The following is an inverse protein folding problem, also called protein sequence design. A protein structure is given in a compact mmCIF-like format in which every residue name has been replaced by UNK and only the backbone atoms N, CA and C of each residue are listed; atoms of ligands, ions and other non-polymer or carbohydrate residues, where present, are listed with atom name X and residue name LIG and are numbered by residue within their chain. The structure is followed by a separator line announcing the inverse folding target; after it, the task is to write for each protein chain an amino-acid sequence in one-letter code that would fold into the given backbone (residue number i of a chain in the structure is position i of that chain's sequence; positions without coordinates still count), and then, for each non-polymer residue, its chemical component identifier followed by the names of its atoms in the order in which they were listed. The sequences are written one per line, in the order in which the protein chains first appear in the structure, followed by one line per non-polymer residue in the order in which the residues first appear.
data_IF_343852431276
#
_entry.id   IF_343852431276
#
_cell.length_a   1.000
_cell.length_b   1.000
_cell.length_c   1.000
_cell.angle_alpha   90.00
_cell.angle_beta   90.00
_cell.angle_gamma   90.00
#
_symmetry.space_group_name_H-M   'P 1'
#
loop_
_entity.id
_entity.type
_entity.pdbx_description
1 polymer ?
#
# COMPACT_ATOMS: atom_id res chain seq x y z
N UNK A 1 -40.37 39.17 -26.01
CA UNK A 1 -40.57 38.36 -25.24
C UNK A 1 -39.39 37.23 -25.52
N UNK A 2 -39.13 37.09 -27.23
CA UNK A 2 -37.83 36.06 -27.32
C UNK A 2 -36.69 36.13 -27.10
N UNK A 3 -36.49 37.20 -27.22
CA UNK A 3 -34.45 38.03 -26.31
C UNK A 3 -34.60 37.29 -25.33
N UNK A 4 -35.44 37.53 -24.24
CA UNK A 4 -35.32 37.14 -22.83
C UNK A 4 -35.04 35.35 -22.54
N UNK A 5 -35.68 34.34 -23.65
CA UNK A 5 -35.23 33.15 -23.85
C UNK A 5 -34.06 32.29 -24.54
N UNK A 6 -33.46 33.49 -25.32
CA UNK A 6 -32.48 33.51 -25.74
C UNK A 6 -31.12 33.25 -24.67
N UNK A 7 -31.45 34.64 -24.50
CA UNK A 7 -29.99 34.87 -23.10
C UNK A 7 -30.60 33.33 -21.46
N UNK A 8 -31.73 32.81 -21.54
CA UNK A 8 -31.64 31.91 -20.87
C UNK A 8 -30.83 30.74 -21.47
N UNK A 9 -31.27 30.19 -22.55
CA UNK A 9 -30.76 29.19 -23.25
C UNK A 9 -29.21 29.18 -23.64
N UNK A 10 -28.88 30.39 -23.30
CA UNK A 10 -27.09 30.74 -23.38
C UNK A 10 -25.95 30.29 -22.53
N UNK A 11 -27.00 31.12 -21.48
CA UNK A 11 -26.72 30.89 -19.91
C UNK A 11 -26.32 29.39 -19.60
N UNK A 12 -27.57 28.67 -19.51
CA UNK A 12 -28.02 26.88 -19.30
C UNK A 12 -27.10 26.07 -20.37
N UNK A 13 -26.73 26.51 -21.40
CA UNK A 13 -25.89 25.99 -22.07
C UNK A 13 -24.45 25.85 -21.68
N UNK A 14 -23.88 27.03 -21.15
CA UNK A 14 -22.72 27.81 -20.78
C UNK A 14 -22.56 26.91 -19.21
N UNK A 15 -23.40 26.71 -18.50
CA UNK A 15 -23.20 25.61 -17.17
C UNK A 15 -23.17 24.62 -17.87
N UNK A 16 -23.79 23.63 -18.59
CA UNK A 16 -24.12 22.53 -18.64
C UNK A 16 -22.58 22.31 -19.55
N UNK A 17 -22.06 23.04 -20.41
CA UNK A 17 -20.66 23.18 -20.91
C UNK A 17 -19.35 23.27 -19.75
N UNK A 18 -19.54 23.87 -18.75
CA UNK A 18 -19.05 24.11 -17.55
C UNK A 18 -19.00 22.82 -16.82
N UNK A 19 -20.03 22.30 -16.78
CA UNK A 19 -20.12 21.04 -15.84
C UNK A 19 -19.29 19.72 -16.29
N UNK A 20 -20.05 19.55 -17.76
CA UNK A 20 -19.04 18.71 -18.60
C UNK A 20 -17.76 18.75 -18.52
N UNK A 21 -16.91 19.75 -18.76
CA UNK A 21 -15.66 20.08 -18.20
C UNK A 21 -14.59 19.78 -16.88
N UNK A 22 -16.00 19.92 -15.92
CA UNK A 22 -15.28 19.46 -14.60
C UNK A 22 -15.52 18.10 -13.89
N UNK A 23 -16.14 17.49 -14.74
CA UNK A 23 -16.40 15.58 -15.17
C UNK A 23 -15.50 15.20 -15.61
N UNK A 24 -14.21 15.83 -15.82
CA UNK A 24 -12.83 14.63 -16.03
C UNK A 24 -13.21 13.28 -15.55
N UNK A 25 -12.11 12.15 -15.73
CA UNK A 25 -11.77 11.32 -15.77
C UNK A 25 -11.20 11.65 -14.30
N UNK A 26 -11.96 11.32 -12.54
CA UNK A 26 -11.00 11.27 -11.83
C UNK A 26 -9.91 10.02 -11.96
N UNK A 27 -8.54 10.47 -12.51
CA UNK A 27 -7.73 9.16 -12.40
C UNK A 27 -7.24 9.23 -10.84
N UNK A 28 -7.44 7.93 -9.49
CA UNK A 28 -7.37 7.74 -8.79
C UNK A 28 -5.74 7.24 -8.39
N UNK A 29 -5.28 8.03 -7.44
CA UNK A 29 -4.03 7.11 -7.49
C UNK A 29 -3.85 5.47 -7.78
N UNK A 30 -3.11 5.01 -8.31
CA UNK A 30 -2.62 3.58 -8.34
C UNK A 30 -1.88 2.83 -7.02
N UNK A 31 -2.10 2.26 -6.38
CA UNK A 31 -1.67 1.53 -5.19
C UNK A 31 -1.47 0.25 -5.20
N UNK A 32 -1.77 -0.17 -6.53
CA UNK A 32 -1.22 -1.71 -6.37
C UNK A 32 0.17 -1.89 -7.04
N UNK A 33 0.18 -2.85 -6.86
CA UNK A 33 1.76 -2.85 -7.63
C UNK A 33 2.08 -3.50 -9.28
N UNK A 34 2.94 -3.66 -9.87
CA UNK A 34 2.94 -4.12 -11.28
C UNK A 34 4.16 -4.87 -11.64
N UNK A 35 4.43 -6.01 -12.46
CA UNK A 35 5.70 -6.22 -12.81
C UNK A 35 5.60 -6.35 -14.05
N UNK A 36 6.83 -5.77 -14.26
CA UNK A 36 7.39 -5.28 -16.17
C UNK A 36 8.30 -6.70 -16.10
N UNK A 37 8.79 -6.55 -17.75
CA UNK A 37 10.01 -6.91 -17.93
C UNK A 37 9.85 -7.76 -19.61
N UNK A 38 11.27 -8.06 -20.06
CA UNK A 38 11.37 -8.74 -21.02
C UNK A 38 11.63 -10.61 -21.16
N UNK A 39 11.14 -10.97 -22.37
CA UNK A 39 10.99 -12.50 -22.33
C UNK A 39 12.03 -12.76 -23.41
N UNK A 40 13.31 -13.55 -23.33
CA UNK A 40 13.97 -13.55 -24.49
C UNK A 40 14.12 -15.50 -24.52
N UNK A 41 14.63 -15.52 -25.85
CA UNK A 41 14.99 -16.52 -26.00
C UNK A 41 16.28 -16.93 -25.45
N UNK A 42 16.83 -18.45 -25.80
CA UNK A 42 18.62 -18.22 -25.48
C UNK A 42 19.44 -17.86 -26.11
N UNK A 43 19.33 -17.27 -27.50
CA UNK A 43 19.64 -16.32 -28.08
C UNK A 43 19.62 -15.04 -27.86
N UNK A 44 19.22 -14.92 -26.72
CA UNK A 44 18.86 -13.34 -26.30
C UNK A 44 17.34 -12.31 -27.18
N UNK A 45 17.03 -13.18 -28.18
CA UNK A 45 15.77 -12.88 -29.09
C UNK A 45 14.81 -12.32 -28.46
N UNK A 46 13.94 -10.82 -28.50
CA UNK A 46 12.59 -10.74 -27.60
C UNK A 46 12.07 -11.92 -28.20
N UNK A 47 10.88 -12.81 -27.20
CA UNK A 47 9.79 -13.80 -27.50
C UNK A 47 8.58 -12.93 -27.35
N UNK A 48 7.96 -12.72 -29.05
CA UNK A 48 6.18 -12.11 -29.03
C UNK A 48 5.11 -13.11 -28.33
N UNK A 49 4.10 -12.69 -28.06
CA UNK A 49 3.10 -13.21 -27.89
C UNK A 49 3.31 -14.60 -26.79
N UNK A 50 4.39 -14.38 -25.82
CA UNK A 50 4.21 -15.26 -24.65
C UNK A 50 2.87 -14.88 -24.03
N UNK A 51 2.41 -15.90 -23.07
CA UNK A 51 1.44 -15.57 -22.11
C UNK A 51 2.42 -15.68 -20.83
N UNK A 52 1.98 -14.70 -20.21
CA UNK A 52 2.20 -13.95 -17.99
C UNK A 52 1.15 -14.17 -17.94
N UNK A 53 1.58 -15.15 -16.59
CA UNK A 53 0.34 -14.75 -15.28
C UNK A 53 0.95 -15.04 -14.01
N UNK A 54 0.56 -14.43 -13.67
CA UNK A 54 0.62 -13.69 -12.15
C UNK A 54 -0.22 -14.43 -10.79
N UNK A 55 0.06 -15.79 -10.51
CA UNK A 55 -1.06 -16.20 -9.68
C UNK A 55 -0.76 -15.63 -8.64
N UNK A 56 -1.45 -15.08 -7.48
CA UNK A 56 -2.11 -14.40 -6.31
C UNK A 56 -1.82 -15.77 -5.41
N UNK A 57 -1.15 -16.30 -4.64
CA UNK A 57 -1.27 -17.78 -4.07
C UNK A 57 -2.29 -18.01 -2.78
N UNK A 58 -2.81 -16.53 -2.26
CA UNK A 58 -3.71 -16.34 -1.53
C UNK A 58 -5.15 -16.77 -2.02
N UNK A 59 -5.33 -15.53 -2.87
CA UNK A 59 -6.32 -15.31 -3.32
C UNK A 59 -7.45 -16.64 -4.44
N UNK A 60 -5.85 -17.03 -5.32
CA UNK A 60 -6.23 -17.68 -6.62
C UNK A 60 -6.83 -17.29 -7.59
N UNK A 61 -5.85 -15.87 -7.87
CA UNK A 61 -6.76 -15.15 -8.73
C UNK A 61 -5.44 -14.69 -9.54
N UNK A 62 -5.46 -15.15 -11.19
CA UNK A 62 -5.17 -14.95 -12.12
C UNK A 62 -4.84 -13.70 -12.45
N UNK A 63 -3.54 -12.83 -13.02
CA UNK A 63 -3.37 -11.42 -13.55
C UNK A 63 -2.53 -12.06 -14.99
N UNK A 64 -3.47 -11.71 -16.26
CA UNK A 64 -2.35 -12.13 -17.28
C UNK A 64 -2.05 -10.83 -17.98
N UNK A 65 -0.68 -11.11 -18.56
CA UNK A 65 -0.18 -10.50 -20.01
C UNK A 65 0.13 -11.16 -20.95
N UNK A 66 0.44 -10.70 -22.08
CA UNK A 66 0.90 -10.92 -23.35
C UNK A 66 2.42 -10.37 -23.81
N UNK A 67 3.14 -10.74 -24.01
CA UNK A 67 4.55 -10.26 -24.53
C UNK A 67 4.07 -9.17 -25.98
N UNK A 68 4.62 -8.09 -25.81
CA UNK A 68 4.41 -7.74 -27.35
C UNK A 68 5.74 -7.80 -28.25
N UNK A 69 6.14 -7.48 -29.47
CA UNK A 69 6.68 -7.83 -30.66
C UNK A 69 7.96 -7.75 -30.05
N UNK A 70 8.21 -6.45 -29.10
CA UNK A 70 9.90 -6.59 -28.25
C UNK A 70 9.95 -7.41 -27.21
N UNK A 71 8.96 -8.55 -27.37
CA UNK A 71 9.24 -9.33 -25.85
C UNK A 71 8.27 -8.56 -24.44
N UNK A 72 8.41 -7.30 -24.68
CA UNK A 72 8.00 -6.85 -23.29
C UNK A 72 6.71 -6.92 -22.94
N UNK A 73 6.49 -7.43 -21.64
CA UNK A 73 5.03 -7.92 -20.64
C UNK A 73 5.10 -6.73 -19.58
N UNK A 74 3.81 -6.44 -19.11
CA UNK A 74 3.57 -5.18 -17.97
C UNK A 74 2.36 -6.16 -17.59
N UNK A 75 2.27 -6.43 -16.28
CA UNK A 75 1.37 -7.30 -15.37
C UNK A 75 1.17 -5.94 -13.82
N UNK A 76 -0.29 -5.65 -14.24
CA UNK A 76 -1.03 -4.53 -14.12
C UNK A 76 -1.55 -4.69 -12.44
N UNK A 77 -1.93 -4.13 -11.71
CA UNK A 77 -3.07 -3.69 -10.71
C UNK A 77 -2.72 -5.57 -9.73
N UNK A 78 -1.53 -5.23 -9.39
CA UNK A 78 -1.54 -6.14 -8.38
C UNK A 78 -1.47 -6.63 -7.25
N UNK A 79 -2.83 -6.33 -6.17
CA UNK A 79 -2.74 -6.50 -5.01
C UNK A 79 -1.47 -6.67 -4.25
N UNK A 80 -0.82 -6.44 -3.26
CA UNK A 80 -0.42 -6.67 -2.27
C UNK A 80 -0.28 -8.20 -1.76
N UNK A 81 0.71 -8.96 -1.87
CA UNK A 81 0.58 -10.37 -1.53
C UNK A 81 1.98 -11.26 -2.23
N UNK A 82 1.87 -12.40 -2.34
CA UNK A 82 3.00 -13.36 -2.97
C UNK A 82 2.31 -13.90 -4.16
N UNK A 83 3.21 -14.00 -4.95
CA UNK A 83 2.61 -14.22 -6.35
C UNK A 83 3.58 -15.84 -7.36
N UNK A 84 3.03 -16.43 -8.18
CA UNK A 84 3.77 -17.40 -8.68
C UNK A 84 3.75 -16.56 -10.12
N UNK A 85 4.79 -16.41 -10.94
CA UNK A 85 4.75 -16.09 -12.26
C UNK A 85 4.86 -17.21 -13.13
N UNK A 86 4.11 -17.50 -14.02
CA UNK A 86 4.29 -18.72 -15.06
C UNK A 86 4.29 -17.68 -16.54
N UNK A 87 5.47 -18.26 -17.21
CA UNK A 87 5.24 -17.62 -18.77
C UNK A 87 5.62 -19.12 -19.63
N UNK A 88 4.95 -18.60 -20.57
CA UNK A 88 4.19 -19.99 -21.01
C UNK A 88 3.91 -19.08 -22.95
N UNK A 89 5.10 -20.49 -23.33
CA UNK A 89 5.07 -19.87 -25.63
C UNK A 89 5.42 -21.66 -25.85
N UNK A 90 4.50 -21.78 -26.80
CA UNK A 90 4.59 -23.09 -27.71
C UNK A 90 6.01 -22.82 -28.22
N UNK A 91 6.55 -24.46 -28.39
CA UNK A 91 8.23 -24.52 -28.34
C UNK A 91 9.18 -23.72 -27.34
N UNK A 92 8.94 -23.43 -26.06
CA UNK A 92 9.66 -23.42 -24.72
C UNK A 92 9.17 -24.22 -24.12
N UNK A 93 10.05 -24.10 -22.77
CA UNK A 93 9.57 -24.78 -21.72
C UNK A 93 8.76 -23.40 -20.51
N UNK A 94 8.02 -23.95 -20.42
CA UNK A 94 7.06 -23.75 -18.59
C UNK A 94 8.26 -23.14 -17.69
N UNK A 95 8.37 -21.88 -18.02
CA UNK A 95 9.33 -20.69 -16.82
C UNK A 95 8.11 -20.79 -15.53
N UNK A 96 8.64 -20.65 -14.69
CA UNK A 96 7.85 -20.44 -13.61
C UNK A 96 8.73 -19.86 -11.81
N UNK A 97 8.69 -18.71 -11.94
CA UNK A 97 9.14 -17.74 -11.10
C UNK A 97 7.75 -18.13 -9.58
N UNK A 98 8.26 -18.56 -8.58
CA UNK A 98 7.59 -18.73 -7.53
C UNK A 98 8.05 -17.86 -6.22
N UNK A 99 7.14 -17.38 -5.34
CA UNK A 99 6.90 -16.68 -4.36
C UNK A 99 7.66 -15.56 -4.31
N UNK A 100 7.01 -14.66 -5.52
CA UNK A 100 7.09 -13.11 -6.05
C UNK A 100 6.51 -12.55 -4.63
N UNK A 101 6.81 -11.66 -4.06
CA UNK A 101 6.61 -10.99 -2.73
C UNK A 101 6.15 -9.60 -3.86
N UNK A 102 5.08 -9.07 -4.02
CA UNK A 102 4.42 -7.84 -4.50
C UNK A 102 3.81 -6.69 -3.80
N UNK A 103 4.54 -6.07 -3.40
CA UNK A 103 4.46 -4.96 -1.98
C UNK A 103 3.32 -3.99 -2.92
N UNK A 104 2.76 -2.76 -1.88
CA UNK A 104 2.21 -1.72 -2.45
C UNK A 104 2.62 -0.80 -2.67
N UNK A 105 2.02 -0.54 -4.62
CA UNK A 105 2.67 0.62 -5.54
C UNK A 105 4.23 -0.03 -5.79
N UNK A 106 4.60 -1.08 -5.70
CA UNK A 106 5.70 -1.87 -6.18
C UNK A 106 5.89 -1.93 -7.56
N UNK A 107 7.09 -1.64 -8.55
CA UNK A 107 7.78 -1.62 -9.68
C UNK A 107 8.44 -2.58 -10.18
N UNK A 108 8.66 -4.12 -10.06
CA UNK A 108 9.19 -5.37 -10.05
C UNK A 108 9.45 -5.08 -11.66
N UNK A 109 10.74 -5.18 -11.93
CA UNK A 109 11.12 -5.12 -13.64
C UNK A 109 11.51 -6.93 -13.45
N UNK A 110 11.77 -8.08 -14.14
CA UNK A 110 11.72 -9.47 -14.09
C UNK A 110 12.26 -9.95 -15.29
N UNK A 111 13.36 -9.80 -16.06
CA UNK A 111 13.33 -10.19 -17.36
C UNK A 111 13.73 -11.91 -17.14
N UNK A 112 12.89 -12.30 -18.31
CA UNK A 112 12.96 -13.84 -18.12
C UNK A 112 13.74 -14.52 -19.31
N UNK A 113 14.33 -15.30 -18.97
CA UNK A 113 15.23 -16.29 -20.41
C UNK A 113 14.65 -17.81 -20.80
N UNK A 114 13.77 -18.02 -21.68
CA UNK A 114 12.99 -19.19 -21.86
C UNK A 114 14.02 -20.15 -22.74
N UNK A 115 13.69 -21.66 -21.66
CA UNK A 115 14.46 -22.58 -23.13
C UNK A 115 14.17 -23.06 -23.59
N UNK A 116 14.41 -23.70 -24.70
CA UNK A 116 13.77 -24.04 -25.78
C UNK A 116 13.36 -25.64 -25.29
N UNK A 117 12.09 -26.45 -25.54
CA UNK A 117 11.94 -27.28 -25.27
C UNK A 117 10.22 -27.63 -25.36
N UNK A 118 9.71 -28.79 -24.84
CA UNK A 118 8.02 -28.90 -24.82
C UNK A 118 7.80 -28.33 -23.57
N UNK A 119 6.12 -27.68 -24.02
CA UNK A 119 5.85 -26.82 -23.28
C UNK A 119 5.58 -27.58 -21.35
N UNK A 120 5.38 -29.21 -21.82
CA UNK A 120 4.95 -30.05 -20.28
C UNK A 120 6.12 -30.08 -19.64
N UNK A 121 7.30 -29.46 -20.20
CA UNK A 121 8.56 -28.98 -19.25
C UNK A 121 8.36 -27.74 -18.56
N UNK A 122 8.83 -28.47 -16.99
CA UNK A 122 8.96 -26.80 -16.39
C UNK A 122 10.29 -26.60 -15.99
N UNK A 123 10.58 -25.45 -15.81
CA UNK A 123 11.58 -25.15 -15.09
C UNK A 123 11.58 -23.73 -14.16
N UNK A 124 11.49 -24.61 -13.14
CA UNK A 124 11.22 -23.44 -11.58
C UNK A 124 12.44 -22.70 -11.39
N UNK A 125 12.50 -21.14 -11.24
CA UNK A 125 13.95 -20.54 -11.30
C UNK A 125 13.55 -19.77 -9.87
N UNK A 126 14.21 -20.60 -8.75
CA UNK A 126 14.10 -20.12 -6.87
C UNK A 126 14.54 -18.78 -7.26
N UNK A 127 13.78 -17.76 -6.78
CA UNK A 127 14.62 -16.26 -6.47
C UNK A 127 15.35 -16.26 -5.02
N UNK A 128 16.64 -16.57 -5.34
CA UNK A 128 17.49 -16.79 -4.29
C UNK A 128 18.33 -15.18 -3.78
N UNK A 129 17.24 -14.02 -4.38
CA UNK A 129 17.87 -12.44 -3.95
C UNK A 129 16.80 -11.57 -4.04
N UNK A 130 16.42 -10.79 -3.03
CA UNK A 130 15.41 -9.41 -3.15
C UNK A 130 15.62 -8.70 -4.60
N UNK A 131 14.44 -9.05 -5.15
CA UNK A 131 14.29 -7.92 -6.35
C UNK A 131 14.58 -6.77 -5.86
N UNK A 132 15.40 -6.13 -6.47
CA UNK A 132 15.62 -4.82 -6.33
C UNK A 132 14.68 -3.71 -7.44
N UNK A 133 13.98 -2.95 -6.92
CA UNK A 133 13.42 -1.78 -7.72
C UNK A 133 14.31 -1.04 -8.15
N UNK A 134 14.22 -1.27 -9.38
CA UNK A 134 15.57 -0.72 -10.28
C UNK A 134 14.78 0.46 -10.91
N UNK A 135 13.32 0.55 -10.92
CA UNK A 135 12.71 1.74 -11.90
C UNK A 135 12.01 2.84 -11.36
N UNK A 136 12.55 2.52 -9.56
CA UNK A 136 12.12 3.99 -9.49
C UNK A 136 13.34 4.80 -8.61
N UNK A 137 13.37 5.70 -8.48
CA UNK A 137 14.06 6.18 -7.71
C UNK A 137 13.46 6.88 -6.34
N UNK A 138 12.44 6.44 -5.85
CA UNK A 138 11.70 6.42 -5.01
C UNK A 138 12.14 5.88 -3.52
N UNK A 139 12.79 7.06 -2.54
CA UNK A 139 13.15 5.85 -0.88
C UNK A 139 11.80 5.42 -0.29
N UNK A 140 11.83 4.03 -0.34
CA UNK A 140 10.38 3.29 0.31
C UNK A 140 11.05 2.46 1.52
N UNK A 141 10.14 2.59 2.39
CA UNK A 141 10.31 1.82 3.41
C UNK A 141 9.28 1.29 3.80
N UNK A 142 8.29 -0.20 3.93
CA UNK A 142 7.54 -0.55 3.95
C UNK A 142 7.56 -1.43 5.43
N UNK A 143 5.79 -1.71 6.21
CA UNK A 143 5.78 -2.41 7.17
C UNK A 143 4.90 -3.25 7.29
N UNK A 144 5.11 -4.51 7.21
CA UNK A 144 4.14 -6.05 7.14
C UNK A 144 3.42 -6.50 8.10
N UNK A 145 2.08 -6.56 7.41
CA UNK A 145 0.99 -6.81 8.43
C UNK A 145 2.22 -8.11 9.92
N UNK A 146 2.70 -8.83 9.40
CA UNK A 146 3.50 -9.88 10.95
C UNK A 146 4.29 -8.54 11.42
N UNK A 147 5.08 -7.63 11.41
CA UNK A 147 5.04 -6.33 12.13
C UNK A 147 4.36 -5.78 13.01
N UNK A 148 3.30 -5.38 11.98
CA UNK A 148 2.48 -4.74 12.97
C UNK A 148 1.80 -5.15 14.18
N UNK A 149 1.33 -6.63 14.05
CA UNK A 149 0.99 -7.25 14.97
C UNK A 149 1.80 -8.07 15.97
N UNK A 150 3.19 -8.28 16.07
CA UNK A 150 3.89 -8.84 16.44
C UNK A 150 4.39 -7.70 17.65
N UNK A 151 4.81 -6.65 17.22
CA UNK A 151 5.24 -5.43 18.36
C UNK A 151 4.66 -5.14 18.65
N UNK A 152 4.03 -4.60 20.39
CA UNK A 152 3.47 -4.02 20.98
C UNK A 152 3.32 -2.66 21.15
N UNK A 153 2.37 -1.98 20.35
CA UNK A 153 2.31 -0.39 20.29
C UNK A 153 1.59 0.10 21.09
N UNK A 154 1.99 1.09 22.19
CA UNK A 154 0.93 1.31 22.80
C UNK A 154 -0.13 1.92 22.45
N UNK A 155 -1.56 1.96 22.89
CA UNK A 155 -2.32 2.94 22.16
C UNK A 155 -2.85 2.04 20.98
N UNK A 156 -2.35 1.72 20.25
CA UNK A 156 -2.41 0.96 19.01
C UNK A 156 -2.65 1.50 17.89
N UNK A 157 -1.91 2.40 17.48
CA UNK A 157 -2.29 3.22 16.80
C UNK A 157 -1.21 3.26 15.45
N UNK A 158 -1.39 3.39 14.12
CA UNK A 158 -0.78 3.15 13.32
C UNK A 158 0.65 3.98 13.14
N UNK A 159 0.05 5.11 13.65
CA UNK A 159 1.55 6.17 13.24
C UNK A 159 2.97 6.11 14.08
N UNK A 160 2.60 5.49 15.39
CA UNK A 160 3.70 5.27 16.38
C UNK A 160 4.58 4.27 15.33
N UNK A 161 3.93 3.31 14.54
CA UNK A 161 5.44 2.87 13.58
C UNK A 161 5.93 3.03 12.79
N UNK A 162 5.19 4.22 12.22
CA UNK A 162 6.17 5.56 11.33
C UNK A 162 7.42 5.47 11.71
N UNK A 163 7.66 5.72 13.50
CA UNK A 163 8.88 6.30 14.12
C UNK A 163 9.82 5.36 14.91
N UNK A 164 9.66 4.06 13.44
CA UNK A 164 10.38 3.08 13.35
C UNK A 164 11.33 3.18 12.21
N UNK A 165 10.54 3.95 10.98
CA UNK A 165 11.23 4.12 9.90
C UNK A 165 12.43 5.16 9.96
N UNK A 166 13.71 4.73 9.11
CA UNK A 166 14.52 6.07 9.08
C UNK A 166 14.05 7.36 8.61
N UNK A 167 14.49 9.06 9.09
CA UNK A 167 13.97 9.73 8.26
C UNK A 167 12.58 10.35 8.98
N UNK A 168 11.87 9.43 9.74
CA UNK A 168 10.19 9.95 10.77
C UNK A 168 10.69 10.10 12.07
N UNK A 169 10.41 12.17 12.17
CA UNK A 169 10.59 12.11 12.93
C UNK A 169 9.40 12.62 13.71
N UNK A 170 9.18 13.13 15.10
CA UNK A 170 8.84 13.73 16.02
C UNK A 170 8.62 14.95 15.85
N UNK A 171 7.97 16.16 15.46
CA UNK A 171 7.76 17.38 15.66
C UNK A 171 6.76 18.35 16.92
N UNK A 172 6.16 17.38 17.39
CA UNK A 172 5.21 17.99 18.81
C UNK A 172 5.96 17.42 19.90
N UNK A 173 6.10 18.43 21.35
CA UNK A 173 5.97 18.09 22.52
C UNK A 173 4.91 17.61 22.96
N UNK A 174 3.67 17.54 22.43
CA UNK A 174 2.28 17.82 22.89
C UNK A 174 2.21 16.06 22.21
N UNK A 175 2.32 15.13 23.46
CA UNK A 175 1.73 13.56 23.31
C UNK A 175 0.67 14.02 24.13
N UNK A 176 -0.59 14.33 23.18
CA UNK A 176 -1.85 14.00 23.50
C UNK A 176 -2.08 12.00 23.26
N UNK A 177 -2.71 11.35 24.34
CA UNK A 177 -2.70 10.14 24.31
C UNK A 177 -2.74 9.67 22.89
N UNK A 178 -2.26 8.46 21.84
CA UNK A 178 -2.58 7.86 20.83
C UNK A 178 -3.59 7.24 20.90
N UNK A 179 -4.71 7.52 21.38
CA UNK A 179 -5.87 7.28 21.18
C UNK A 179 -6.01 6.16 19.70
N UNK A 180 -6.85 4.85 20.13
CA UNK A 180 -7.45 4.71 19.04
C UNK A 180 -8.10 5.65 17.87
N UNK A 181 -7.98 5.50 17.19
CA UNK A 181 -8.84 6.65 15.81
C UNK A 181 -8.45 8.13 16.38
N UNK A 182 -7.86 8.79 17.34
CA UNK A 182 -7.30 9.86 17.09
C UNK A 182 -7.27 10.58 15.94
N UNK A 183 -7.72 11.73 15.68
CA UNK A 183 -7.34 12.60 14.56
C UNK A 183 -6.45 12.97 14.83
N UNK A 184 -5.84 13.81 13.74
CA UNK A 184 -4.61 14.33 13.45
C UNK A 184 -3.34 13.99 14.10
N UNK A 185 -3.14 12.84 14.18
CA UNK A 185 -1.71 12.36 14.58
C UNK A 185 -0.18 12.73 13.64
N UNK A 186 -1.13 12.62 12.21
CA UNK A 186 0.16 12.96 10.80
C UNK A 186 0.65 14.65 11.37
N UNK A 187 -0.13 15.31 12.53
CA UNK A 187 0.51 17.00 11.91
C UNK A 187 1.67 17.17 13.66
N UNK A 188 2.00 15.49 14.36
CA UNK A 188 2.99 16.05 14.98
C UNK A 188 4.15 14.95 14.28
N UNK A 189 4.24 14.60 12.92
CA UNK A 189 4.95 13.72 12.09
C UNK A 189 5.74 14.59 11.14
N UNK A 190 7.10 14.87 11.13
CA UNK A 190 7.89 15.18 10.27
C UNK A 190 8.84 13.84 9.38
N UNK A 191 8.10 14.03 8.10
CA UNK A 191 9.50 12.99 7.17
C UNK A 191 10.10 12.90 6.50
N UNK A 192 11.46 12.90 6.69
CA UNK A 192 12.62 13.52 6.19
C UNK A 192 12.88 15.08 6.26
N UNK A 193 12.25 15.81 7.75
CA UNK A 193 12.64 16.91 7.79
C UNK A 193 11.18 18.12 7.43
N UNK A 194 10.13 17.20 6.40
CA UNK A 194 9.64 17.81 5.58
C UNK A 194 8.60 18.81 6.91
N UNK A 195 7.85 20.32 6.78
CA UNK A 195 6.97 20.50 8.39
C UNK A 195 6.08 19.11 8.73
N UNK A 196 5.52 19.24 9.82
CA UNK A 196 4.18 18.96 10.18
C UNK A 196 3.01 19.65 9.58
N UNK A 197 1.97 18.13 9.12
CA UNK A 197 1.37 18.47 8.58
C UNK A 197 1.43 18.73 6.65
N UNK A 198 2.54 18.69 6.86
CA UNK A 198 2.75 18.32 5.04
C UNK A 198 2.93 17.05 4.75
N UNK A 199 2.52 16.13 5.41
CA UNK A 199 2.64 14.48 4.49
C UNK A 199 1.08 14.17 4.34
N UNK A 200 1.72 13.39 3.31
CA UNK A 200 -0.29 12.69 2.77
C UNK A 200 -0.04 11.47 3.47
N UNK A 201 -1.43 11.09 3.89
CA UNK A 201 -1.72 9.68 3.88
C UNK A 201 -3.21 9.06 3.01
N UNK A 202 -2.77 8.51 2.05
CA UNK A 202 -3.46 7.21 1.71
C UNK A 202 -4.17 6.32 2.47
N UNK A 203 -5.75 5.92 1.74
CA UNK A 203 -5.97 4.35 2.21
C UNK A 203 -6.66 3.93 1.35
N UNK A 204 -5.50 2.64 0.66
CA UNK A 204 -6.51 2.08 -0.11
C UNK A 204 -6.42 3.39 -2.08
N UNK A 205 -5.42 4.11 -1.63
CA UNK A 205 -5.07 4.86 -2.90
C UNK A 205 -6.08 5.83 -2.89
N UNK A 206 -6.93 6.29 -1.87
CA UNK A 206 -7.72 7.47 -1.46
C UNK A 206 -7.45 8.71 -0.26
N UNK A 207 -6.99 9.81 -0.83
CA UNK A 207 -6.60 10.89 0.35
C UNK A 207 -7.80 10.99 1.45
N UNK A 208 -6.65 10.42 2.98
CA UNK A 208 -7.11 10.70 3.86
C UNK A 208 -6.69 11.78 4.53
N UNK A 209 -6.36 12.68 4.32
CA UNK A 209 -6.05 13.81 4.47
C UNK A 209 -6.96 14.99 4.77
N UNK A 210 -7.18 15.63 5.73
CA UNK A 210 -8.05 16.79 5.47
C UNK A 210 -7.52 17.93 5.24
N UNK A 211 -8.54 19.21 4.74
CA UNK A 211 -7.91 20.66 4.54
C UNK A 211 -7.59 20.61 5.64
N UNK A 212 -7.35 20.59 6.52
CA UNK A 212 -6.64 21.21 8.18
C UNK A 212 -5.25 20.44 8.38
N UNK A 213 -4.86 19.80 7.31
CA UNK A 213 -4.10 18.95 7.15
C UNK A 213 -4.02 17.75 8.16
N UNK A 214 -4.75 17.28 8.67
CA UNK A 214 -4.69 16.23 9.50
C UNK A 214 -5.18 15.05 9.00
N UNK A 215 -5.05 13.95 9.46
CA UNK A 215 -5.94 12.55 8.88
C UNK A 215 -7.36 12.68 9.07
N UNK A 216 -7.73 11.89 8.56
CA UNK A 216 -9.54 12.00 9.00
C UNK A 216 -9.87 10.68 9.43
N UNK A 217 -9.10 9.82 9.37
CA UNK A 217 -9.43 8.13 9.61
C UNK A 217 -8.32 7.19 9.57
N UNK A 218 -8.23 6.55 10.76
CA UNK A 218 -6.78 5.74 10.80
C UNK A 218 -7.87 4.45 10.83
N UNK A 219 -7.11 3.31 10.01
CA UNK A 219 -8.07 2.15 10.69
C UNK A 219 -7.21 1.33 11.35
N UNK A 220 -8.08 0.33 12.19
CA UNK A 220 -7.65 -0.78 13.21
C UNK A 220 -6.54 -1.50 12.66
N UNK A 221 -5.40 -1.51 13.19
CA UNK A 221 -4.23 -2.06 12.94
C UNK A 221 -4.71 -3.67 12.28
N UNK A 222 -5.51 -4.26 13.34
CA UNK A 222 -5.94 -5.98 12.83
C UNK A 222 -6.60 -5.65 11.30
N UNK A 223 -6.98 -4.51 10.40
CA UNK A 223 -7.26 -4.06 9.53
C UNK A 223 -6.64 -4.14 8.41
N UNK A 224 -4.80 -3.67 8.88
CA UNK A 224 -4.17 -2.81 7.79
C UNK A 224 -3.57 -4.57 7.16
N UNK A 225 -2.80 -4.68 6.11
CA UNK A 225 -2.13 -5.29 5.15
C UNK A 225 -0.75 -5.29 5.08
N UNK A 226 -0.41 -3.73 4.73
CA UNK A 226 0.70 -3.33 4.75
C UNK A 226 0.60 -1.78 5.07
N UNK A 227 1.61 -1.02 5.52
CA UNK A 227 2.23 0.43 5.39
C UNK A 227 3.14 0.76 4.63
N UNK A 228 3.15 1.33 3.81
CA UNK A 228 4.14 1.94 2.80
C UNK A 228 4.55 3.63 3.02
N UNK A 229 5.63 3.87 3.16
CA UNK A 229 5.87 5.14 3.39
C UNK A 229 7.05 5.29 2.37
N UNK A 230 6.76 6.52 1.67
CA UNK A 230 7.46 7.00 0.14
C UNK A 230 8.31 7.87 1.36
N UNK A 231 9.93 8.46 1.76
CA UNK A 231 9.95 9.46 2.06
C UNK A 231 11.20 10.54 1.55
N UNK A 232 10.80 9.98 0.18
CA UNK A 232 12.19 10.83 -0.80
C UNK A 232 11.21 10.55 -2.15
N UNK A 233 11.74 11.15 -3.11
CA UNK A 233 11.40 11.11 -4.81
C UNK A 233 10.38 10.62 -5.26
N UNK A 234 9.22 10.29 -4.42
CA UNK A 234 7.92 10.34 -5.07
C UNK A 234 7.64 10.14 -5.88
N UNK A 235 6.41 9.10 -6.44
CA UNK A 235 6.15 9.82 -7.83
C UNK A 235 4.97 10.98 -8.17
N UNK A 236 5.23 11.53 -9.26
CA UNK A 236 4.36 13.07 -9.77
C UNK A 236 2.90 12.95 -9.39
N UNK A 237 2.64 11.78 -9.06
CA UNK A 237 1.18 11.63 -8.94
C UNK A 237 0.87 12.08 -7.15
N UNK A 238 1.94 12.06 -6.30
CA UNK A 238 1.81 12.35 -5.17
C UNK A 238 2.43 13.68 -4.87
N UNK A 239 2.25 15.16 -5.93
CA UNK A 239 3.04 16.10 -5.45
C UNK A 239 2.04 17.59 -5.06
N UNK A 240 0.93 16.90 -3.79
CA UNK A 240 0.27 17.86 -3.40
C UNK A 240 0.52 18.12 -1.93
N UNK A 241 1.86 17.48 -1.60
CA UNK A 241 2.42 17.83 -0.16
C UNK A 241 3.99 17.91 -0.16
N UNK A 242 4.72 18.46 1.00
CA UNK A 242 5.99 18.59 0.24
C UNK A 242 6.82 17.41 1.68
N UNK A 243 6.17 17.21 2.36
CA UNK A 243 6.27 15.69 3.65
C UNK A 243 6.39 14.44 2.74
N UNK A 244 6.33 13.86 3.41
CA UNK A 244 6.31 12.04 2.99
C UNK A 244 4.24 11.82 2.66
N UNK A 245 4.75 11.15 1.75
CA UNK A 245 3.61 9.77 1.48
C UNK A 245 3.32 8.28 2.51
N UNK A 246 2.53 8.28 3.13
CA UNK A 246 2.24 7.42 3.77
C UNK A 246 0.85 6.65 3.15
N UNK A 247 0.88 5.51 3.35
CA UNK A 247 -0.03 4.64 1.78
C UNK A 247 -0.44 3.29 2.63
N UNK A 248 -1.52 3.27 2.97
CA UNK A 248 -2.20 2.00 4.23
C UNK A 248 -2.63 1.21 3.37
N UNK A 249 -2.62 -0.24 2.97
CA UNK A 249 -3.57 -0.81 2.41
C UNK A 249 -4.24 -2.02 3.47
N UNK A 250 -5.68 -1.77 3.02
CA UNK A 250 -6.18 -2.62 3.96
C UNK A 250 -6.35 -4.45 3.52
N UNK A 251 -6.55 -5.13 4.23
CA UNK A 251 -7.25 -6.63 4.17
C UNK A 251 -7.99 -6.84 3.01
N UNK A 252 -7.75 -7.48 2.20
CA UNK A 252 -8.79 -7.80 1.33
C UNK A 252 -8.77 -9.52 1.92
N UNK A 253 -10.25 -10.26 1.43
CA UNK A 253 -10.37 -11.44 1.78
C UNK A 253 -9.80 -12.57 0.77
N UNK A 254 -9.68 -13.46 1.62
CA UNK A 254 -8.59 -14.86 1.47
C UNK A 254 -9.73 -15.67 1.14
N UNK A 255 -9.71 -17.21 -0.06
CA UNK A 255 -10.42 -17.84 -0.25
C UNK A 255 -10.54 -19.05 1.07
N UNK A 256 -9.87 -18.89 1.72
CA UNK A 256 -9.85 -19.86 3.05
C UNK A 256 -10.21 -19.02 4.48
N UNK A 257 -11.21 -19.68 5.29
CA UNK A 257 -11.96 -19.47 6.34
C UNK A 257 -11.08 -19.19 7.61
N UNK A 258 -10.69 -18.21 8.20
CA UNK A 258 -9.94 -18.01 9.18
C UNK A 258 -9.90 -16.37 9.81
N UNK A 259 -9.38 -16.71 10.94
CA UNK A 259 -9.80 -15.55 12.11
C UNK A 259 -9.06 -15.35 13.09
N UNK A 260 -9.14 -13.79 13.77
CA UNK A 260 -8.40 -13.91 15.11
C UNK A 260 -9.46 -13.05 16.37
N UNK A 261 -8.91 -13.43 17.21
CA UNK A 261 -9.57 -13.13 18.32
C UNK A 261 -8.40 -12.37 19.27
N UNK A 262 -8.45 -11.20 19.79
CA UNK A 262 -7.70 -10.69 19.92
C UNK A 262 -8.03 -9.36 21.51
N UNK A 263 -7.25 -9.52 22.50
CA UNK A 263 -7.30 -8.44 23.65
C UNK A 263 -5.65 -8.14 24.02
N UNK A 264 -5.93 -6.51 24.26
CA UNK A 264 -4.84 -5.83 24.93
C UNK A 264 -5.16 -5.14 26.44
N UNK A 265 -5.10 -5.91 27.05
CA UNK A 265 -4.70 -4.38 28.18
C UNK A 265 -3.58 -3.82 28.69
N UNK A 266 -3.75 -2.82 29.34
CA UNK A 266 -2.83 -2.19 29.69
C UNK A 266 -3.26 -1.29 31.02
N UNK A 267 -3.17 -1.79 32.13
CA UNK A 267 -2.74 -1.58 34.01
C UNK A 267 -1.74 -0.74 33.88
N UNK A 268 -2.63 0.19 35.09
CA UNK A 268 -1.28 0.75 35.80
C UNK A 268 -0.72 0.08 36.84
N UNK A 269 -1.15 -0.95 37.59
CA UNK A 269 -0.47 -1.80 38.06
C UNK A 269 0.68 -2.60 37.28
N UNK A 270 0.83 -2.52 35.93
CA UNK A 270 1.60 -3.66 35.33
C UNK A 270 2.36 -2.79 34.52
N UNK A 271 2.99 -1.22 35.12
CA UNK A 271 3.71 -0.33 34.45
C UNK A 271 4.18 0.43 35.74
N UNK A 272 5.38 0.77 35.58
CA UNK A 272 6.46 1.66 36.59
C UNK A 272 5.90 2.92 36.64
N UNK A 273 6.30 3.74 37.07
CA UNK A 273 6.24 5.00 37.24
C UNK A 273 6.96 6.07 36.61
N UNK A 274 6.85 7.66 35.68
CA UNK A 274 8.14 7.40 35.33
C UNK A 274 8.85 8.48 36.48
N UNK A 275 10.10 8.36 35.87
CA UNK A 275 11.54 9.25 36.63
C UNK A 275 11.16 10.46 37.25
N UNK A 276 10.82 11.82 36.74
CA UNK A 276 10.30 12.79 36.60
C UNK A 276 9.03 13.16 38.15
N UNK A 277 8.40 11.53 38.06
CA UNK A 277 7.17 11.80 38.74
C UNK A 277 7.51 11.19 40.09
N UNK A 278 8.58 9.97 40.11
CA UNK A 278 9.15 10.04 41.30
C UNK A 278 9.98 10.54 41.78
N UNK A 279 10.83 10.94 40.83
CA UNK A 279 11.55 12.35 41.60
C UNK A 279 10.69 13.30 42.11
N UNK A 280 9.84 13.83 41.97
CA UNK A 280 8.69 14.50 42.58
C UNK A 280 7.79 13.89 43.91
N UNK A 281 7.72 12.73 44.04
CA UNK A 281 7.14 11.91 44.99
C UNK A 281 5.78 11.60 44.88
N UNK A 282 5.03 11.56 43.27
CA UNK A 282 4.23 11.80 43.02
C UNK A 282 3.40 10.33 42.73
N UNK A 283 2.40 9.97 43.37
CA UNK A 283 1.68 8.65 42.85
C UNK A 283 1.67 8.41 41.17
N UNK A 284 1.97 7.29 41.00
CA UNK A 284 1.81 7.05 39.64
C UNK A 284 0.03 6.91 38.86
N UNK A 285 -0.04 7.21 37.58
CA UNK A 285 -1.11 8.02 37.30
C UNK A 285 -2.35 6.68 37.22
N UNK A 286 -3.02 6.35 37.55
CA UNK A 286 -4.32 5.17 37.18
C UNK A 286 -4.40 5.66 35.91
N UNK A 287 -4.61 4.04 35.68
CA UNK A 287 -4.70 3.95 34.20
C UNK A 287 -5.47 2.45 33.80
N UNK A 288 -5.83 2.33 33.10
CA UNK A 288 -6.85 0.53 32.47
C UNK A 288 -7.79 1.49 31.16
N UNK A 289 -6.66 0.63 30.49
CA UNK A 289 -7.33 0.38 29.18
C UNK A 289 -7.83 -1.26 28.60
N UNK A 290 -8.76 -1.40 28.33
CA UNK A 290 -9.21 -2.88 27.38
C UNK A 290 -9.67 -2.73 26.08
N UNK A 291 -8.65 -3.06 25.16
CA UNK A 291 -8.58 -3.15 23.87
C UNK A 291 -9.39 -4.81 23.57
N UNK A 292 -10.24 -5.09 23.29
CA UNK A 292 -10.81 -6.06 22.55
C UNK A 292 -11.26 -6.46 21.52
N UNK A 293 -11.63 -7.83 20.63
CA UNK A 293 -11.95 -7.67 19.03
C UNK A 293 -12.45 -9.05 19.03
N UNK A 294 -12.56 -9.34 17.44
CA UNK A 294 -11.90 -10.25 16.38
C UNK A 294 -12.34 -10.15 15.17
N UNK A 295 -11.18 -10.76 14.38
CA UNK A 295 -11.64 -10.75 12.99
C UNK A 295 -11.90 -11.99 12.42
N UNK A 296 -12.82 -12.12 11.53
CA UNK A 296 -13.21 -13.30 10.72
C UNK A 296 -12.91 -12.93 9.32
N UNK A 297 -12.15 -13.43 7.99
CA UNK A 297 -12.27 -13.36 6.98
C UNK A 297 -12.39 -14.47 6.13
N UNK A 298 -12.41 -14.91 5.22
CA UNK A 298 -13.15 -16.01 4.21
C UNK A 298 -13.96 -15.44 2.88
N UNK A 299 -14.12 -16.55 2.26
CA UNK A 299 -14.89 -16.64 0.74
C UNK A 299 -16.74 -16.33 1.23
N UNK A 300 -17.08 -15.41 0.86
CA UNK A 300 -18.99 -15.37 0.68
C UNK A 300 -19.18 -16.08 -0.48
N UNK A 301 -19.85 -16.90 0.50
CA UNK A 301 -20.53 -18.00 -0.80
C UNK A 301 -21.86 -17.89 -1.15
N UNK A 302 -21.84 -17.38 -2.12
CA UNK A 302 -23.26 -16.80 -2.86
C UNK A 302 -24.09 -17.95 -3.74
#
# INVERSE_FOLDING_TARGET
MLLGNMRQLSVTFLYLATYAFVTGPAAAQEFRGQISGIVTDPSGAPVAGARVTALNLERRVPYEATTNEAGLYLTRFLPPGDYDLTIEKEGFKKAVRQKLTVSAADRLNLDIRLEIGALAESVSVTADSPLLETETASRRSNIEQKFIQDIPASGRNLYQFLFLLPGVTKTSRYWGNFELYAFGNMNAISINGGRSGENETLIDGITSTRGSRSTSFAPALNAIEEVSVQTNSYDSQYGRFGGGVTSVTLKTGTNQLHGQLFEFFKNDNLASNGYSRNAAGLRRPEYKNNTFGFTVDGPIFI
#
